data_IF_554833554398
#
_entry.id   IF_554833554398
#
_cell.length_a   1.000
_cell.length_b   1.000
_cell.length_c   1.000
_cell.angle_alpha   90.00
_cell.angle_beta   90.00
_cell.angle_gamma   90.00
#
_symmetry.space_group_name_H-M   'P 1'
#
loop_
_entity.id
_entity.type
_entity.pdbx_description
1 polymer ?
#
# COMPACT_ATOMS: atom_id res chain seq x y z
N UNK A 1 -13.25 13.36 10.22
CA UNK A 1 -14.35 12.45 10.97
C UNK A 1 -13.28 10.90 10.53
N UNK A 2 -12.40 9.96 11.28
CA UNK A 2 -12.11 8.73 11.09
C UNK A 2 -13.20 7.92 10.46
N UNK A 3 -12.48 6.38 10.03
CA UNK A 3 -13.68 5.46 9.64
C UNK A 3 -14.44 5.19 10.27
N UNK A 4 -15.89 5.36 11.05
CA UNK A 4 -16.46 5.51 12.03
C UNK A 4 -17.35 3.82 12.37
N UNK A 5 -16.57 2.79 11.55
CA UNK A 5 -16.76 1.38 11.61
C UNK A 5 -16.59 0.33 10.54
N UNK A 6 -15.05 -0.04 10.64
CA UNK A 6 -14.69 -1.00 9.30
C UNK A 6 -15.56 -2.39 9.72
N UNK A 7 -16.06 -2.41 8.82
CA UNK A 7 -16.96 -3.76 8.74
C UNK A 7 -16.00 -5.15 7.92
N UNK A 8 -16.14 -6.21 8.14
CA UNK A 8 -15.21 -7.32 7.23
C UNK A 8 -16.05 -7.14 5.68
N UNK A 9 -17.08 -6.48 5.20
CA UNK A 9 -17.39 -6.29 3.80
C UNK A 9 -16.77 -5.26 3.21
N UNK A 10 -16.14 -4.11 4.50
CA UNK A 10 -15.67 -2.90 3.95
C UNK A 10 -14.11 -3.48 3.50
N UNK A 11 -13.64 -3.87 4.52
CA UNK A 11 -12.31 -4.57 4.65
C UNK A 11 -12.00 -5.49 3.14
N UNK A 12 -13.44 -6.62 3.08
CA UNK A 12 -13.09 -6.92 1.64
C UNK A 12 -12.97 -6.45 0.46
N UNK A 13 -14.00 -4.97 0.59
CA UNK A 13 -13.86 -4.26 -0.98
C UNK A 13 -12.51 -3.86 -0.70
N UNK A 14 -11.70 -3.34 0.55
CA UNK A 14 -10.16 -2.80 0.27
C UNK A 14 -9.86 -3.31 -0.13
N UNK A 15 -9.13 -4.85 0.50
CA UNK A 15 -8.39 -6.11 -0.33
C UNK A 15 -8.52 -6.05 -1.77
N UNK A 16 -9.79 -6.03 -2.23
CA UNK A 16 -10.21 -6.41 -3.67
C UNK A 16 -10.14 -5.28 -4.40
N UNK A 17 -10.29 -3.81 -4.22
CA UNK A 17 -10.20 -2.89 -5.08
C UNK A 17 -9.04 -1.66 -5.07
N UNK A 18 -8.53 -2.04 -3.83
CA UNK A 18 -7.20 -0.82 -3.30
C UNK A 18 -7.85 0.50 -3.10
N UNK A 19 -6.89 1.07 -3.53
CA UNK A 19 -6.50 2.56 -3.96
C UNK A 19 -7.83 3.06 -4.44
N UNK A 20 -8.50 2.53 -5.71
CA UNK A 20 -9.93 2.69 -6.09
C UNK A 20 -11.42 3.28 -5.23
N UNK A 21 -10.91 1.97 -4.15
CA UNK A 21 -12.00 1.64 -3.09
C UNK A 21 -12.03 3.26 -2.15
N UNK A 22 -10.81 3.59 -2.30
CA UNK A 22 -10.82 4.51 -0.99
C UNK A 22 -11.48 6.03 -2.09
N UNK A 23 -10.69 6.56 -3.55
CA UNK A 23 -11.35 6.96 -3.84
C UNK A 23 -12.75 7.12 -4.06
N UNK A 24 -13.31 6.04 -4.18
CA UNK A 24 -14.61 5.91 -4.37
C UNK A 24 -15.27 6.32 -3.20
N UNK A 25 -14.61 6.64 -2.02
CA UNK A 25 -15.44 6.45 -0.77
C UNK A 25 -15.38 8.28 -0.54
N UNK A 26 -14.57 9.07 -1.78
CA UNK A 26 -14.35 10.55 -1.48
C UNK A 26 -12.70 10.68 -1.02
N UNK A 27 -11.88 9.29 -0.52
CA UNK A 27 -10.85 9.59 -0.07
C UNK A 27 -9.72 10.33 -1.30
N UNK A 28 -9.61 11.31 -1.81
CA UNK A 28 -8.83 11.76 -2.82
C UNK A 28 -9.19 12.22 -4.05
N UNK A 29 -8.88 12.13 -4.90
CA UNK A 29 -9.05 12.31 -6.48
C UNK A 29 -8.87 11.48 -7.73
N UNK A 30 -9.76 11.45 -8.75
CA UNK A 30 -9.91 10.16 -9.63
C UNK A 30 -9.06 9.94 -10.23
N UNK A 31 -7.96 11.12 -10.41
CA UNK A 31 -6.57 11.16 -11.31
C UNK A 31 -5.31 10.66 -10.51
N UNK A 32 -5.72 10.07 -9.06
CA UNK A 32 -4.76 9.85 -8.36
C UNK A 32 -4.48 8.35 -8.47
N UNK A 33 -5.03 7.46 -8.80
CA UNK A 33 -4.86 6.20 -9.22
C UNK A 33 -3.98 6.09 -10.94
N UNK A 34 -4.10 7.22 -11.30
CA UNK A 34 -2.90 7.52 -12.89
C UNK A 34 -1.60 7.65 -12.09
N UNK A 35 -1.08 7.77 -11.11
CA UNK A 35 0.53 8.03 -10.45
C UNK A 35 0.61 7.11 -9.14
N UNK A 36 -0.43 5.70 -9.08
CA UNK A 36 0.59 4.88 -8.34
C UNK A 36 0.52 3.52 -9.15
N UNK A 37 1.75 3.00 -8.78
CA UNK A 37 1.85 1.76 -9.48
C UNK A 37 0.86 0.59 -9.34
N UNK A 38 0.65 -0.41 -10.17
CA UNK A 38 -0.50 -0.75 -10.52
C UNK A 38 -1.79 -0.52 -10.63
N UNK A 39 -1.99 1.17 -11.04
CA UNK A 39 -2.96 1.98 -10.78
C UNK A 39 -4.11 1.87 -9.11
N UNK A 40 -2.86 1.47 -8.23
CA UNK A 40 -3.29 1.35 -6.90
C UNK A 40 -4.32 -0.13 -6.52
N UNK A 41 -4.08 -1.15 -7.57
CA UNK A 41 -4.94 -2.48 -7.52
C UNK A 41 -4.24 -3.37 -8.30
N UNK A 42 -3.90 -4.54 -7.76
CA UNK A 42 -3.47 -5.73 -8.22
C UNK A 42 -4.69 -6.85 -8.04
N UNK A 43 -4.88 -6.53 -9.20
CA UNK A 43 -6.42 -7.48 -9.81
C UNK A 43 -6.88 -8.80 -8.94
N UNK A 44 -5.22 -9.49 -8.90
CA UNK A 44 -5.11 -10.89 -8.59
C UNK A 44 -5.51 -10.83 -7.04
N UNK A 45 -5.51 -10.03 -6.11
CA UNK A 45 -6.17 -10.26 -4.59
C UNK A 45 -7.38 -10.64 -4.71
N UNK A 46 -7.65 -11.60 -3.74
CA UNK A 46 -8.71 -12.64 -3.26
C UNK A 46 -8.78 -12.25 -1.86
N UNK A 47 -10.23 -12.10 -1.54
CA UNK A 47 -10.28 -11.46 0.41
C UNK A 47 -10.12 -12.92 1.11
N UNK A 48 -10.46 -14.21 0.43
CA UNK A 48 -10.55 -15.91 1.19
C UNK A 48 -9.22 -16.05 0.92
N UNK A 49 -8.50 -15.38 0.61
CA UNK A 49 -6.98 -15.69 0.88
C UNK A 49 -5.98 -15.54 2.21
N UNK A 50 -6.79 -14.67 2.73
CA UNK A 50 -6.72 -13.62 4.11
C UNK A 50 -7.35 -14.69 5.17
N UNK A 51 -6.41 -14.76 6.07
CA UNK A 51 -7.15 -15.37 7.43
C UNK A 51 -7.43 -13.86 8.31
N UNK A 52 -8.37 -14.96 9.19
CA UNK A 52 -8.88 -13.78 10.21
C UNK A 52 -8.33 -13.68 11.40
N UNK A 53 -7.24 -13.82 11.37
CA UNK A 53 -6.47 -13.30 12.41
C UNK A 53 -5.54 -12.21 11.84
N UNK A 54 -5.08 -12.36 10.41
CA UNK A 54 -4.85 -10.69 9.12
C UNK A 54 -5.70 -10.14 9.52
N UNK A 55 -7.24 -10.22 8.96
CA UNK A 55 -8.22 -9.34 9.20
C UNK A 55 -8.42 -8.63 10.14
N UNK A 56 -8.58 -9.23 11.57
CA UNK A 56 -8.74 -8.50 12.86
C UNK A 56 -7.36 -7.32 13.00
N UNK A 57 -5.69 -7.92 12.86
CA UNK A 57 -4.91 -6.99 12.81
C UNK A 57 -4.90 -5.89 12.42
N UNK A 58 -5.51 -5.98 10.80
CA UNK A 58 -5.63 -4.92 10.06
C UNK A 58 -6.68 -4.24 10.13
N UNK A 59 -7.93 -4.37 10.71
CA UNK A 59 -9.18 -3.69 9.97
C UNK A 59 -9.18 -2.27 11.08
N UNK A 60 -8.11 -2.19 12.09
CA UNK A 60 -8.35 -1.14 12.85
C UNK A 60 -7.35 -0.04 12.56
N UNK A 61 -6.55 -0.88 11.51
CA UNK A 61 -5.39 -0.25 11.42
C UNK A 61 -5.02 0.57 9.87
N UNK A 62 -6.25 0.57 9.08
CA UNK A 62 -6.55 1.51 7.75
C UNK A 62 -6.55 3.20 7.92
N UNK A 63 -6.14 3.31 7.08
CA UNK A 63 -5.67 4.91 7.15
C UNK A 63 -4.66 5.42 8.50
N UNK A 64 -3.68 4.55 8.47
CA UNK A 64 -2.78 5.07 9.87
C UNK A 64 -1.39 4.82 9.20
N UNK A 65 -0.41 5.87 9.73
CA UNK A 65 1.22 5.38 9.60
C UNK A 65 1.78 4.12 10.05
N UNK A 66 1.49 4.13 11.48
CA UNK A 66 2.00 2.81 11.96
C UNK A 66 3.21 3.23 12.41
N UNK A 67 4.14 2.26 12.93
CA UNK A 67 5.53 2.35 13.96
C UNK A 67 6.55 1.86 12.82
N UNK A 68 7.58 1.81 12.98
CA UNK A 68 9.04 1.18 12.76
C UNK A 68 9.39 2.87 12.14
N UNK A 69 10.24 2.35 10.61
CA UNK A 69 10.48 3.44 9.85
C UNK A 69 9.57 3.61 9.03
N UNK A 70 7.92 3.94 9.32
CA UNK A 70 7.27 4.53 8.93
C UNK A 70 6.90 5.70 9.36
N UNK A 71 6.79 7.03 8.41
CA UNK A 71 6.84 8.38 9.04
C UNK A 71 6.14 9.33 7.61
N UNK A 72 5.35 10.40 7.67
CA UNK A 72 4.92 11.51 6.62
C UNK A 72 6.13 12.37 6.96
N UNK A 73 6.43 12.98 5.69
CA UNK A 73 7.48 14.06 6.12
C UNK A 73 7.04 14.94 5.43
N UNK A 74 7.10 16.46 6.09
CA UNK A 74 6.97 18.11 4.49
C UNK A 74 8.44 18.01 4.21
N UNK A 75 8.66 17.92 3.07
CA UNK A 75 10.25 18.07 2.70
C UNK A 75 10.35 19.25 1.45
N UNK A 76 11.07 19.95 1.36
CA UNK A 76 11.63 20.97 0.26
C UNK A 76 12.80 20.52 -0.60
N UNK A 77 12.74 20.24 -1.74
CA UNK A 77 13.82 20.11 -2.40
C UNK A 77 14.61 21.15 -2.94
N UNK A 78 15.57 20.40 -2.12
CA UNK A 78 17.00 20.97 -2.22
C UNK A 78 17.80 21.14 -3.18
N UNK A 79 18.14 20.25 -4.29
CA UNK A 79 18.77 20.39 -5.40
C UNK A 79 17.58 19.54 -6.75
N UNK A 80 17.99 20.33 -7.87
CA UNK A 80 17.31 19.71 -9.23
C UNK A 80 18.79 18.71 -10.17
N UNK A 81 18.61 17.39 -10.11
CA UNK A 81 20.17 17.41 -10.72
C UNK A 81 19.64 17.00 -12.06
N UNK A 82 18.22 16.67 -13.02
CA UNK A 82 17.57 16.32 -14.11
C UNK A 82 16.67 17.29 -13.87
N UNK A 83 16.65 18.47 -15.53
CA UNK A 83 15.50 19.76 -15.04
C UNK A 83 14.62 19.27 -16.05
N UNK A 84 14.90 18.18 -17.00
CA UNK A 84 13.65 17.69 -18.01
C UNK A 84 12.74 16.62 -17.23
N UNK A 85 13.75 15.63 -16.61
CA UNK A 85 12.54 14.69 -16.02
C UNK A 85 12.08 15.34 -14.53
N UNK A 86 12.74 16.39 -13.63
CA UNK A 86 11.68 16.68 -12.66
C UNK A 86 10.79 17.68 -13.27
N UNK A 87 11.07 18.17 -14.40
CA UNK A 87 9.70 19.08 -14.98
C UNK A 87 8.78 18.02 -15.06
N UNK A 88 8.87 16.80 -16.05
CA UNK A 88 8.18 15.91 -16.20
C UNK A 88 7.28 15.42 -15.06
N UNK A 89 7.79 15.06 -13.64
CA UNK A 89 7.59 14.82 -12.66
C UNK A 89 6.42 16.28 -11.43
N UNK A 90 6.31 17.18 -11.91
CA UNK A 90 6.08 18.47 -11.58
C UNK A 90 6.47 18.75 -10.22
N UNK A 91 8.29 18.72 -10.39
CA UNK A 91 8.80 19.17 -9.67
C UNK A 91 9.08 20.85 -10.58
N UNK A 92 8.69 22.04 -10.56
CA UNK A 92 9.41 22.81 -11.14
C UNK A 92 10.49 23.62 -10.62
N UNK A 93 11.10 23.50 -9.44
CA UNK A 93 11.72 23.91 -8.95
C UNK A 93 12.64 24.08 -7.59
N UNK A 94 13.73 24.28 -7.35
CA UNK A 94 14.63 24.18 -5.81
C UNK A 94 13.71 25.20 -5.08
N UNK A 95 13.69 24.70 -3.70
CA UNK A 95 12.85 25.07 -2.71
C UNK A 95 11.30 24.60 -2.52
N UNK A 96 10.81 23.98 -4.20
CA UNK A 96 9.30 23.64 -3.62
C UNK A 96 8.70 22.56 -2.78
N UNK A 97 8.06 22.67 -2.10
CA UNK A 97 7.39 21.47 -1.28
C UNK A 97 6.69 20.38 -1.54
N UNK A 98 7.38 19.04 -1.10
CA UNK A 98 6.72 18.27 -1.17
C UNK A 98 6.40 17.33 0.14
N UNK A 99 5.46 16.29 -0.67
CA UNK A 99 4.94 15.58 1.03
C UNK A 99 4.97 14.04 0.82
N UNK A 100 6.19 13.36 1.63
CA UNK A 100 6.27 12.24 1.56
C UNK A 100 5.79 11.17 2.45
N UNK A 101 4.58 10.19 2.26
CA UNK A 101 4.11 9.10 2.57
C UNK A 101 4.85 7.61 2.78
N UNK A 102 5.59 7.14 3.73
CA UNK A 102 6.20 6.09 3.81
C UNK A 102 5.44 4.92 4.99
N UNK A 103 4.54 4.50 4.61
CA UNK A 103 3.47 3.01 5.29
C UNK A 103 3.42 1.90 4.29
N UNK A 104 2.83 1.32 4.75
CA UNK A 104 2.56 0.01 4.08
C UNK A 104 1.19 -0.73 4.74
N UNK A 105 1.08 -2.16 4.44
CA UNK A 105 0.21 -2.94 4.68
C UNK A 105 -0.58 -3.27 6.17
N UNK A 106 0.33 -2.26 6.98
CA UNK A 106 0.02 -2.94 8.52
C UNK A 106 0.02 -4.29 9.27
N UNK A 107 -0.65 -4.19 10.25
CA UNK A 107 -0.93 -5.46 10.69
C UNK A 107 -1.33 -6.44 9.92
N UNK A 108 -1.84 -6.30 9.19
CA UNK A 108 -2.37 -7.08 7.86
C UNK A 108 -1.73 -8.38 7.24
N UNK A 109 -0.85 -7.32 6.60
CA UNK A 109 0.38 -7.46 5.83
C UNK A 109 1.50 -8.70 6.28
N UNK A 110 1.56 -8.26 7.22
CA UNK A 110 2.17 -8.92 8.38
C UNK A 110 2.53 -10.08 8.98
N UNK A 111 0.41 -9.95 9.03
CA UNK A 111 0.20 -11.54 9.46
C UNK A 111 -0.15 -12.14 8.16
N UNK A 112 -0.55 -11.73 6.89
CA UNK A 112 -0.08 -12.52 5.85
C UNK A 112 1.34 -13.56 5.17
N UNK A 113 2.01 -12.48 5.41
CA UNK A 113 3.14 -13.70 5.79
C UNK A 113 3.74 -13.92 6.51
N UNK A 114 3.37 -14.29 7.93
CA UNK A 114 3.59 -15.17 8.96
C UNK A 114 2.86 -16.20 8.90
N UNK A 115 1.84 -16.15 8.28
CA UNK A 115 0.86 -17.35 7.64
C UNK A 115 1.16 -18.19 6.91
N UNK A 116 1.87 -17.34 5.71
CA UNK A 116 2.09 -18.20 4.36
C UNK A 116 3.75 -18.99 4.80
N UNK A 117 4.34 -18.34 5.32
CA UNK A 117 5.78 -18.43 5.46
C UNK A 117 5.40 -19.90 6.50
N UNK A 118 4.76 -20.27 7.27
CA UNK A 118 4.21 -20.95 8.39
C UNK A 118 3.50 -22.38 7.15
N UNK A 119 3.04 -22.19 6.69
CA UNK A 119 1.84 -22.97 5.40
C UNK A 119 3.33 -23.69 5.12
N UNK A 120 4.09 -22.94 4.42
CA UNK A 120 5.09 -23.09 3.25
C UNK A 120 6.24 -24.23 4.12
N UNK A 121 6.32 -23.98 5.24
CA UNK A 121 7.07 -24.60 6.18
C UNK A 121 6.94 -25.99 6.84
N UNK A 122 5.21 -26.03 6.97
CA UNK A 122 4.24 -27.40 7.33
C UNK A 122 4.35 -28.45 6.11
N UNK A 123 4.16 -27.30 4.79
CA UNK A 123 4.10 -28.09 3.65
C UNK A 123 5.05 -28.82 2.86
N UNK A 124 6.04 -27.93 2.67
CA UNK A 124 6.82 -28.26 1.90
C UNK A 124 8.70 -28.28 3.02
N UNK A 125 8.89 -28.05 3.57
CA UNK A 125 9.62 -28.45 4.97
C UNK A 125 10.96 -27.09 4.28
N UNK A 126 12.04 -27.36 5.04
CA UNK A 126 13.34 -26.69 4.86
C UNK A 126 14.32 -26.95 5.18
N UNK A 127 14.53 -28.55 4.88
CA UNK A 127 15.49 -29.31 5.07
C UNK A 127 16.74 -29.10 4.23
N UNK A 128 16.31 -28.78 2.93
CA UNK A 128 17.12 -28.52 1.59
C UNK A 128 17.27 -27.10 1.44
N UNK A 129 16.82 -26.21 1.86
CA UNK A 129 17.01 -24.97 1.76
C UNK A 129 18.85 -24.56 2.62
N UNK A 130 19.31 -23.82 2.21
CA UNK A 130 20.68 -23.28 2.54
C UNK A 130 20.53 -22.10 4.00
N UNK A 131 19.12 -21.97 4.14
CA UNK A 131 18.37 -21.06 5.31
C UNK A 131 16.50 -21.37 5.57
N UNK A 132 16.60 -21.71 6.59
CA UNK A 132 15.22 -22.04 6.84
C UNK A 132 14.21 -20.48 6.26
N UNK A 133 14.54 -19.49 6.23
CA UNK A 133 14.02 -18.37 5.93
C UNK A 133 13.70 -18.05 4.78
N UNK A 134 14.28 -19.06 3.74
CA UNK A 134 14.41 -19.13 2.41
C UNK A 134 12.86 -19.96 1.77
N UNK A 135 12.55 -20.06 2.42
CA UNK A 135 11.18 -21.22 2.75
C UNK A 135 10.23 -20.33 1.34
N UNK A 136 9.62 -21.47 0.96
CA UNK A 136 9.18 -21.13 -0.68
C UNK A 136 8.16 -22.27 -0.66
N UNK A 137 7.02 -21.84 -2.40
CA UNK A 137 6.12 -22.67 -2.53
C UNK A 137 6.20 -22.66 -3.69
N UNK A 138 6.29 -23.71 -4.81
CA UNK A 138 6.03 -23.19 -6.09
C UNK A 138 5.00 -22.47 -6.51
N UNK A 139 5.17 -21.84 -7.18
CA UNK A 139 4.40 -20.48 -8.32
C UNK A 139 3.04 -20.41 -8.43
N UNK A 140 3.33 -22.01 -9.45
CA UNK A 140 1.74 -22.92 -9.59
C UNK A 140 1.79 -23.47 -8.93
N UNK A 141 2.16 -23.91 -7.24
CA UNK A 141 1.30 -25.03 -6.44
C UNK A 141 0.20 -24.19 -5.91
N UNK A 142 -0.86 -24.92 -5.22
CA UNK A 142 -2.26 -24.08 -5.12
C UNK A 142 -1.74 -23.14 -3.79
N UNK A 143 -0.65 -23.52 -2.84
CA UNK A 143 -0.06 -22.80 -1.81
C UNK A 143 0.61 -21.24 -2.26
N UNK A 144 1.53 -21.36 -2.84
CA UNK A 144 1.94 -20.28 -3.89
C UNK A 144 1.10 -19.04 -4.36
N UNK A 145 -0.04 -19.84 -5.51
CA UNK A 145 -1.48 -18.79 -5.72
C UNK A 145 -1.99 -18.33 -4.58
N UNK A 146 -2.29 -19.11 -3.46
CA UNK A 146 -3.66 -18.94 -2.88
C UNK A 146 -2.45 -17.92 -1.90
N UNK A 147 -0.60 -17.54 -1.66
CA UNK A 147 -0.31 -16.95 -1.32
C UNK A 147 -0.18 -15.23 -1.99
N UNK A 148 0.35 -15.48 -3.60
CA UNK A 148 0.05 -14.58 -4.40
C UNK A 148 -1.24 -13.63 -3.92
N UNK A 149 -2.50 -14.24 -4.29
CA UNK A 149 -3.59 -13.73 -4.07
C UNK A 149 -3.96 -13.36 -2.78
N UNK A 150 -3.26 -13.53 -1.36
CA UNK A 150 -3.31 -12.71 0.06
C UNK A 150 -2.80 -11.70 -0.10
N UNK A 151 -1.35 -11.75 -0.79
CA UNK A 151 0.00 -10.57 -0.84
C UNK A 151 -0.48 -9.99 -1.87
N UNK A 152 -1.49 -9.64 -3.25
CA UNK A 152 -1.91 -8.44 -3.59
C UNK A 152 -3.01 -8.32 -2.78
N UNK A 153 -4.06 -9.04 -2.21
CA UNK A 153 -4.82 -8.19 -1.15
C UNK A 153 -3.84 -7.40 -0.54
N UNK A 154 -3.01 -7.57 0.66
CA UNK A 154 -2.27 -7.02 1.21
C UNK A 154 -1.53 -5.26 0.51
N UNK A 155 -1.11 -5.80 -0.56
CA UNK A 155 -0.62 -4.51 -0.93
C UNK A 155 -2.06 -3.45 -1.77
N UNK A 156 -3.01 -3.76 -1.96
CA UNK A 156 -4.09 -3.69 -2.07
C UNK A 156 -4.58 -2.59 -0.22
N UNK A 157 -4.35 -3.02 0.08
CA UNK A 157 -4.62 -2.35 1.64
C UNK A 157 -4.06 -1.60 1.92
N UNK A 158 -2.66 -1.95 1.41
CA UNK A 158 -1.11 -0.63 1.29
C UNK A 158 -1.90 0.36 0.60
N UNK A 159 -1.94 0.38 -0.65
CA UNK A 159 -2.59 1.23 -1.44
C UNK A 159 -3.97 1.97 -0.98
N UNK A 160 -4.76 1.37 -0.79
CA UNK A 160 -5.64 2.29 0.26
C UNK A 160 -5.49 3.11 1.35
N UNK A 161 -4.58 2.20 1.89
CA UNK A 161 -4.22 3.14 3.34
C UNK A 161 -3.23 4.73 3.14
N UNK A 162 -2.87 4.16 2.34
CA UNK A 162 -1.73 5.32 1.57
C UNK A 162 -2.61 6.75 1.00
N UNK A 163 -3.80 6.38 0.27
CA UNK A 163 -4.33 7.00 -0.61
C UNK A 163 -5.67 7.75 0.58
N UNK A 164 -5.82 7.31 1.26
CA UNK A 164 -6.37 7.64 2.85
C UNK A 164 -5.88 8.84 3.76
N UNK A 165 -4.63 8.35 3.40
CA UNK A 165 -3.58 9.35 4.18
C UNK A 165 -3.07 10.63 3.08
N UNK A 166 -2.90 10.42 1.96
CA UNK A 166 -3.24 11.45 0.59
C UNK A 166 -4.10 12.51 1.43
N UNK A 167 -5.51 11.79 1.26
CA UNK A 167 -6.52 12.53 1.61
C UNK A 167 -6.88 14.01 2.31
N UNK A 168 -6.36 12.98 3.96
CA UNK A 168 -5.93 13.69 5.45
C UNK A 168 -4.82 14.78 5.19
N UNK A 169 -3.73 14.39 4.57
CA UNK A 169 -2.58 15.73 4.03
C UNK A 169 -3.31 16.77 3.59
N UNK A 170 -4.18 16.56 2.20
CA UNK A 170 -4.92 17.88 1.75
C UNK A 170 -5.51 18.71 2.60
N UNK A 171 -6.44 17.62 3.42
CA UNK A 171 -7.06 18.48 4.13
C UNK A 171 -6.96 19.10 5.23
N UNK A 172 -5.26 18.66 6.10
CA UNK A 172 -4.56 19.58 6.75
C UNK A 172 -3.81 20.76 5.64
N UNK A 173 -3.82 20.55 4.84
CA UNK A 173 -3.06 21.82 4.16
C UNK A 173 -4.31 22.99 3.92
N UNK A 174 -5.53 22.38 3.32
CA UNK A 174 -6.50 22.77 2.76
C UNK A 174 -6.47 23.72 4.56
N UNK A 175 -7.05 23.13 5.85
CA UNK A 175 -7.46 23.75 6.73
C UNK A 175 -6.25 24.84 7.45
N UNK A 176 -4.88 24.36 7.12
CA UNK A 176 -4.25 25.12 7.53
C UNK A 176 -3.93 26.91 7.00
N UNK A 177 -3.52 26.88 5.42
CA UNK A 177 -2.98 27.05 4.61
C UNK A 177 -4.18 27.98 3.43
N UNK A 178 -5.56 27.39 3.74
CA UNK A 178 -6.59 28.01 2.82
C UNK A 178 -6.45 27.42 1.49
N UNK A 179 -5.97 26.53 1.11
CA UNK A 179 -6.28 25.48 -0.29
C UNK A 179 -4.95 24.44 -0.20
N UNK A 180 -5.23 23.31 -1.07
CA UNK A 180 -4.77 22.48 -1.47
C UNK A 180 -4.90 21.55 -3.12
N UNK A 181 -5.22 22.56 -3.78
CA UNK A 181 -5.94 22.24 -4.81
C UNK A 181 -4.56 22.04 -6.00
N UNK A 182 -3.30 22.61 -5.61
CA UNK A 182 -2.17 21.93 -6.43
C UNK A 182 -1.36 20.49 -5.59
N UNK A 183 -1.92 20.19 -5.03
CA UNK A 183 -1.08 19.35 -3.99
C UNK A 183 -1.26 17.76 -4.95
N UNK A 184 -0.58 17.34 -6.10
CA UNK A 184 -1.09 15.91 -7.07
C UNK A 184 0.00 14.84 -6.27
N UNK A 185 -0.26 13.90 -6.70
CA UNK A 185 0.24 12.47 -6.55
C UNK A 185 1.57 12.75 -7.56
N UNK A 186 2.88 12.97 -6.88
CA UNK A 186 3.62 12.72 -7.60
C UNK A 186 3.98 11.14 -8.53
N UNK A 187 4.20 10.14 -7.66
CA UNK A 187 4.03 8.64 -7.64
C UNK A 187 3.79 7.73 -6.30
N UNK A 188 3.64 6.57 -6.29
CA UNK A 188 3.09 6.11 -5.49
C UNK A 188 3.91 4.19 -5.68
N UNK A 189 5.12 3.91 -5.25
CA UNK A 189 5.56 2.85 -5.16
C UNK A 189 5.66 1.78 -4.36
N UNK A 190 5.63 0.68 -4.52
CA UNK A 190 6.14 -0.53 -3.46
C UNK A 190 7.54 -0.89 -3.63
N UNK A 191 7.76 -0.89 -2.21
CA UNK A 191 9.18 -1.32 -2.02
C UNK A 191 9.24 -2.49 -1.20
N UNK A 192 8.37 -3.62 -1.14
CA UNK A 192 8.08 -4.75 -0.69
C UNK A 192 7.18 -5.35 -1.51
N UNK A 193 7.52 -6.24 -2.96
CA UNK A 193 5.84 -6.84 -3.69
C UNK A 193 6.74 -7.74 -4.51
N UNK A 194 6.50 -8.99 -4.59
CA UNK A 194 5.74 -9.68 -5.69
C UNK A 194 5.48 -9.60 -6.90
N UNK A 195 6.23 -9.51 -8.41
CA UNK A 195 5.19 -9.10 -9.54
C UNK A 195 5.55 -10.22 -10.58
N UNK A 196 4.29 -10.21 -11.34
CA UNK A 196 4.80 -11.01 -12.66
C UNK A 196 4.58 -9.66 -13.94
N UNK A 197 5.76 -9.95 -14.57
CA UNK A 197 6.68 -9.06 -15.07
C UNK A 197 6.77 -9.41 -16.60
N UNK A 198 6.55 -8.46 -17.79
CA UNK A 198 6.58 -9.32 -19.48
C UNK A 198 8.14 -8.86 -19.90
#
# INVERSE_FOLDING_TARGET
KGVTRLTREVLADVVEKGAPWAVKQGYGYREDADYIEEHGCMETADFSAISERAISRGMPQLGSLGSGNHFLEIQRVDRIFDEEAAKAFGIENEGQVTVMIHCGSRGLGHQVASDYIRAMEDKYGFKNLPDRELVNAPINSELGQRYYKAMSGAANFAFANKQMITHWVRKCFEEIMGNSENMKVVYDVCHNIAKMEE
#
